data_IF_440943356916
#
_entry.id   IF_440943356916
#
_cell.length_a   1.000
_cell.length_b   1.000
_cell.length_c   1.000
_cell.angle_alpha   90.00
_cell.angle_beta   90.00
_cell.angle_gamma   90.00
#
_symmetry.space_group_name_H-M   'P 1'
#
loop_
_entity.id
_entity.type
_entity.pdbx_description
1 polymer ?
#
# COMPACT_ATOMS: atom_id res chain seq x y z
N UNK A 1 4.91 -19.78 2.98
CA UNK A 1 4.06 -18.85 4.30
C UNK A 1 4.83 -19.39 5.41
N UNK A 2 5.41 -19.97 5.66
CA UNK A 2 6.67 -20.27 6.66
C UNK A 2 8.19 -19.45 6.48
N UNK A 3 7.89 -18.28 6.22
CA UNK A 3 9.03 -17.05 6.34
C UNK A 3 8.56 -16.26 7.17
N UNK A 4 7.04 -16.25 7.46
CA UNK A 4 6.78 -15.02 8.68
C UNK A 4 6.65 -15.67 9.80
N UNK A 5 6.59 -14.69 10.95
CA UNK A 5 6.57 -15.02 12.32
C UNK A 5 5.37 -15.32 12.85
N UNK A 6 5.24 -16.32 13.89
CA UNK A 6 4.05 -16.60 14.33
C UNK A 6 3.41 -15.48 14.87
N UNK A 7 2.08 -15.64 15.00
CA UNK A 7 0.69 -14.47 14.69
C UNK A 7 1.13 -13.25 14.23
N UNK A 8 1.85 -13.57 12.69
CA UNK A 8 2.32 -12.16 12.45
C UNK A 8 1.24 -11.88 11.29
N UNK A 9 0.75 -10.56 11.82
CA UNK A 9 0.18 -10.18 10.33
C UNK A 9 0.57 -9.93 8.74
N UNK A 10 -0.16 -10.92 7.98
CA UNK A 10 1.04 -10.41 6.72
C UNK A 10 -0.18 -9.72 5.88
N UNK A 11 0.21 -8.61 5.24
CA UNK A 11 -0.64 -8.06 4.64
C UNK A 11 -0.30 -8.39 3.22
N UNK A 12 -1.42 -8.13 2.18
CA UNK A 12 -2.01 -9.52 1.35
C UNK A 12 -0.74 -8.88 -0.08
N UNK A 13 -0.66 -7.33 -0.05
CA UNK A 13 0.00 -6.86 -1.24
C UNK A 13 1.42 -6.64 -1.07
N UNK A 14 1.97 -7.32 0.25
CA UNK A 14 3.46 -7.51 0.25
C UNK A 14 3.65 -8.81 -0.26
N UNK A 15 2.89 -9.87 0.64
CA UNK A 15 2.88 -11.61 0.19
C UNK A 15 2.80 -11.58 -1.73
N UNK A 16 1.23 -11.22 -1.95
CA UNK A 16 1.44 -11.25 -3.50
C UNK A 16 3.16 -10.83 -4.26
N UNK A 17 3.48 -9.11 -3.93
CA UNK A 17 4.47 -8.89 -4.28
C UNK A 17 5.92 -9.82 -4.17
N UNK A 18 5.77 -10.29 -3.19
CA UNK A 18 6.91 -11.31 -3.29
C UNK A 18 7.30 -12.60 -4.17
N UNK A 19 5.78 -13.52 -4.36
CA UNK A 19 5.82 -14.13 -5.54
C UNK A 19 4.97 -13.62 -6.59
N UNK A 20 5.67 -12.49 -7.35
CA UNK A 20 5.83 -12.11 -8.35
C UNK A 20 7.13 -11.90 -8.42
N UNK A 21 7.63 -11.79 -7.58
CA UNK A 21 9.13 -11.30 -7.59
C UNK A 21 9.75 -12.70 -7.87
N UNK A 22 9.67 -14.11 -6.96
CA UNK A 22 10.43 -15.26 -6.39
C UNK A 22 9.86 -16.21 -8.36
N UNK A 23 8.41 -15.77 -9.00
CA UNK A 23 7.98 -16.05 -9.95
C UNK A 23 7.25 -17.37 -9.59
N UNK A 24 6.65 -17.45 -8.89
CA UNK A 24 5.59 -18.61 -8.39
C UNK A 24 4.14 -18.18 -9.02
N UNK A 25 4.10 -16.81 -9.06
CA UNK A 25 2.35 -16.75 -9.81
C UNK A 25 3.15 -16.18 -11.67
N UNK A 26 2.43 -17.25 -12.30
CA UNK A 26 2.29 -17.19 -13.82
C UNK A 26 1.00 -16.09 -14.06
N UNK A 27 1.10 -15.57 -14.87
CA UNK A 27 -0.43 -15.13 -15.89
C UNK A 27 -0.58 -16.46 -16.48
N UNK A 28 -2.21 -16.69 -15.88
CA UNK A 28 -3.10 -17.63 -16.51
C UNK A 28 -3.42 -16.99 -18.32
N UNK A 29 -3.39 -17.66 -18.84
CA UNK A 29 -3.37 -17.12 -20.18
C UNK A 29 -4.69 -16.23 -20.26
N UNK A 30 -5.29 -14.73 -20.53
CA UNK A 30 -5.92 -13.64 -20.75
C UNK A 30 -6.08 -13.29 -19.49
N UNK A 31 -5.63 -13.85 -18.39
CA UNK A 31 -5.82 -12.93 -17.13
C UNK A 31 -5.26 -11.94 -16.37
N UNK A 32 -5.49 -11.17 -15.94
CA UNK A 32 -4.83 -10.12 -14.90
C UNK A 32 -3.84 -10.71 -13.69
N UNK A 33 -2.29 -10.61 -13.90
CA UNK A 33 -1.95 -10.64 -12.20
C UNK A 33 -2.61 -10.90 -11.46
N UNK A 34 -3.36 -9.63 -11.14
CA UNK A 34 -4.08 -9.18 -10.44
C UNK A 34 -5.66 -10.34 -9.63
N UNK A 35 -6.08 -10.19 -10.99
CA UNK A 35 -7.02 -11.84 -10.81
C UNK A 35 -6.32 -12.85 -10.53
N UNK A 36 -5.16 -13.17 -11.37
CA UNK A 36 -4.73 -14.57 -10.44
C UNK A 36 -4.37 -14.29 -9.05
N UNK A 37 -3.63 -13.11 -8.92
CA UNK A 37 -3.30 -12.59 -7.24
C UNK A 37 -4.90 -13.40 -6.04
N UNK A 38 -5.72 -13.20 -6.71
CA UNK A 38 -6.79 -13.46 -5.55
C UNK A 38 -7.54 -14.58 -5.62
N UNK A 39 -7.33 -15.67 -6.92
CA UNK A 39 -7.45 -17.21 -6.95
C UNK A 39 -6.31 -17.77 -6.29
N UNK A 40 -5.54 -17.19 -6.11
CA UNK A 40 -4.41 -18.29 -5.26
C UNK A 40 -4.35 -18.24 -3.71
N UNK A 41 -4.88 -16.74 -3.42
CA UNK A 41 -5.00 -16.13 -1.76
C UNK A 41 -6.31 -17.40 -1.55
N UNK A 42 -7.39 -16.83 -2.60
CA UNK A 42 -8.76 -17.42 -1.87
C UNK A 42 -8.79 -18.89 -2.00
N UNK A 43 -8.07 -19.74 -2.57
CA UNK A 43 -7.96 -20.97 -2.81
C UNK A 43 -6.88 -21.39 -1.73
N UNK A 44 -6.38 -20.53 -0.83
CA UNK A 44 -5.74 -21.13 0.69
C UNK A 44 -6.26 -20.80 1.32
N UNK A 45 -6.96 -19.60 1.58
CA UNK A 45 -8.23 -19.53 2.49
C UNK A 45 -9.32 -20.68 2.52
N UNK A 46 -9.74 -21.27 1.07
CA UNK A 46 -10.80 -22.01 0.94
C UNK A 46 -10.43 -23.51 1.47
N UNK A 47 -9.15 -23.56 1.46
CA UNK A 47 -8.21 -24.78 1.92
C UNK A 47 -7.75 -24.81 3.51
N UNK A 48 -8.14 -23.74 4.43
CA UNK A 48 -7.84 -23.30 5.72
C UNK A 48 -6.24 -23.59 6.18
N UNK A 49 -5.46 -22.78 4.95
CA UNK A 49 -4.43 -23.30 5.25
C UNK A 49 -3.51 -21.96 5.66
N UNK A 50 -4.31 -20.64 5.28
CA UNK A 50 -4.39 -19.71 6.22
C UNK A 50 -5.59 -18.80 6.13
N UNK A 51 -5.65 -17.99 7.51
CA UNK A 51 -6.83 -16.92 7.76
C UNK A 51 -7.07 -15.63 7.35
N UNK A 52 -8.21 -14.99 7.25
CA UNK A 52 -8.52 -14.24 7.19
C UNK A 52 -8.46 -12.90 8.16
N UNK A 53 -7.38 -12.09 8.37
CA UNK A 53 -6.87 -11.13 9.61
C UNK A 53 -7.28 -10.03 9.45
N UNK A 54 -7.59 -9.13 8.71
CA UNK A 54 -7.74 -8.25 8.21
C UNK A 54 -9.06 -7.99 6.79
N UNK A 55 -9.94 -7.56 6.68
CA UNK A 55 -10.47 -7.38 5.29
C UNK A 55 -11.32 -5.99 5.30
N UNK A 56 -10.88 -5.35 4.22
CA UNK A 56 -11.67 -3.88 3.73
C UNK A 56 -13.42 -4.70 3.08
N UNK A 57 -14.31 -3.91 3.33
CA UNK A 57 -15.49 -3.52 2.75
C UNK A 57 -15.29 -4.20 1.29
N UNK A 58 -16.28 -5.25 1.30
CA UNK A 58 -16.60 -5.59 -0.32
C UNK A 58 -15.63 -7.04 -0.42
N UNK A 59 -15.24 -7.53 1.10
CA UNK A 59 -14.53 -8.97 0.71
C UNK A 59 -12.84 -8.94 0.11
N UNK A 60 -12.41 -7.26 0.63
CA UNK A 60 -11.14 -7.37 0.25
C UNK A 60 -9.88 -7.56 0.95
N UNK A 61 -9.50 -8.76 1.35
CA UNK A 61 -8.94 -9.18 2.29
C UNK A 61 -7.50 -8.07 2.45
N UNK A 62 -6.79 -7.56 3.20
CA UNK A 62 -5.73 -6.75 3.50
C UNK A 62 -4.60 -7.28 4.09
N UNK A 63 -4.90 -8.29 4.86
CA UNK A 63 -4.13 -9.51 5.59
C UNK A 63 -4.64 -10.45 5.75
N UNK A 64 -3.01 -11.92 5.84
CA UNK A 64 -3.40 -13.07 6.50
C UNK A 64 -2.82 -12.95 7.24
N UNK A 65 -3.41 -14.26 8.67
CA UNK A 65 -2.31 -15.01 9.20
C UNK A 65 -2.39 -16.61 8.66
N UNK A 66 -1.16 -17.16 9.66
CA UNK A 66 -1.09 -18.78 9.15
C UNK A 66 -1.12 -19.19 10.65
N UNK A 67 -1.99 -20.18 10.75
CA UNK A 67 -2.01 -21.17 12.19
C UNK A 67 -0.95 -21.73 12.41
N UNK A 68 -0.30 -22.08 13.97
CA UNK A 68 1.10 -22.37 13.83
C UNK A 68 1.58 -23.62 13.01
N UNK A 69 0.28 -24.47 13.56
CA UNK A 69 0.88 -25.72 13.40
C UNK A 69 0.85 -25.86 11.39
N UNK A 70 0.60 -24.80 10.69
CA UNK A 70 0.63 -25.11 9.26
C UNK A 70 1.72 -24.46 8.96
N UNK A 71 2.17 -23.35 9.99
CA UNK A 71 3.69 -22.77 9.83
C UNK A 71 4.47 -23.64 10.22
N UNK A 72 4.50 -24.64 10.74
CA UNK A 72 5.40 -25.22 11.42
C UNK A 72 5.77 -26.46 9.90
N UNK A 73 4.47 -27.14 9.87
CA UNK A 73 4.30 -28.10 8.80
C UNK A 73 5.46 -27.25 7.44
N UNK A 74 4.83 -25.89 7.13
CA UNK A 74 5.56 -25.30 6.11
C UNK A 74 6.97 -25.48 6.44
N UNK A 75 7.32 -24.77 7.21
CA UNK A 75 9.00 -25.00 7.65
C UNK A 75 9.86 -26.33 7.97
N UNK A 76 9.06 -27.36 8.65
CA UNK A 76 9.36 -28.88 8.01
C UNK A 76 9.53 -29.17 6.69
N UNK A 77 8.73 -28.67 5.76
CA UNK A 77 8.23 -29.23 4.47
C UNK A 77 9.32 -28.47 3.37
N UNK A 78 9.50 -27.32 3.85
CA UNK A 78 10.83 -26.21 3.43
C UNK A 78 11.92 -26.76 3.96
N UNK A 79 12.20 -27.03 4.65
CA UNK A 79 13.48 -28.26 4.92
C UNK A 79 13.54 -29.35 3.88
N UNK A 80 12.75 -30.53 3.94
CA UNK A 80 13.16 -31.14 3.57
C UNK A 80 13.23 -30.98 2.21
N UNK A 81 12.62 -29.91 1.29
CA UNK A 81 12.76 -29.83 -0.24
C UNK A 81 14.34 -29.08 -0.15
N UNK A 82 14.90 -28.34 1.18
CA UNK A 82 15.91 -27.76 0.75
C UNK A 82 15.15 -25.72 0.21
N UNK A 83 14.12 -25.22 0.61
CA UNK A 83 13.54 -24.58 0.34
C UNK A 83 13.35 -23.17 0.65
N UNK A 84 13.43 -22.97 1.87
CA UNK A 84 13.39 -21.93 2.52
C UNK A 84 14.59 -22.46 4.29
N UNK A 85 14.95 -21.40 4.52
CA UNK A 85 15.62 -21.49 5.91
C UNK A 85 15.08 -20.44 6.82
N UNK A 86 14.43 -20.55 7.96
CA UNK A 86 14.31 -20.01 9.19
C UNK A 86 14.73 -20.88 10.57
N UNK A 87 16.02 -19.68 11.08
CA UNK A 87 16.70 -19.97 11.78
C UNK A 87 15.94 -20.51 13.51
N UNK A 88 14.79 -20.94 13.61
CA UNK A 88 14.05 -21.82 14.79
C UNK A 88 14.73 -23.22 14.72
N UNK A 89 15.48 -23.31 13.24
CA UNK A 89 15.56 -24.93 13.39
C UNK A 89 17.54 -25.02 12.92
N UNK A 90 17.71 -26.30 13.47
CA UNK A 90 19.21 -26.40 13.64
C UNK A 90 19.43 -26.32 11.78
N UNK A 91 21.08 -25.49 11.50
CA UNK A 91 21.56 -26.05 10.37
C UNK A 91 22.11 -27.49 9.81
N UNK A 92 21.48 -28.27 8.93
CA UNK A 92 21.82 -29.11 8.07
C UNK A 92 23.64 -28.81 7.07
N UNK A 93 25.14 -29.68 7.37
CA UNK A 93 25.58 -29.02 6.55
C UNK A 93 25.39 -29.60 5.61
N UNK A 94 25.73 -28.49 4.14
CA UNK A 94 25.81 -28.83 2.74
C UNK A 94 24.53 -28.50 1.87
N UNK A 95 23.82 -27.43 2.37
CA UNK A 95 22.55 -27.28 1.48
C UNK A 95 22.34 -25.59 0.65
N UNK A 96 22.23 -26.23 -0.47
CA UNK A 96 21.78 -25.26 -1.61
C UNK A 96 20.38 -24.47 -1.34
N UNK A 97 20.62 -24.00 -0.27
CA UNK A 97 19.88 -22.59 0.49
C UNK A 97 19.10 -21.74 -0.57
N UNK A 98 17.55 -21.85 -0.89
CA UNK A 98 17.25 -20.97 -2.27
C UNK A 98 16.79 -19.96 -1.17
N UNK A 99 16.46 -19.29 -0.22
CA UNK A 99 15.51 -18.41 0.47
C UNK A 99 16.20 -18.14 1.77
N UNK A 100 16.35 -17.32 2.64
CA UNK A 100 17.04 -16.69 3.80
C UNK A 100 16.27 -15.58 4.42
N UNK A 101 15.95 -16.26 5.92
CA UNK A 101 14.77 -15.28 6.41
C UNK A 101 15.92 -15.00 7.60
N UNK A 102 15.67 -13.87 8.39
CA UNK A 102 16.76 -13.73 9.26
C UNK A 102 16.10 -12.80 10.48
N UNK A 103 15.95 -12.96 11.40
CA UNK A 103 15.49 -12.22 13.00
C UNK A 103 16.29 -11.06 13.66
N UNK A 104 18.05 -11.62 13.72
CA UNK A 104 19.04 -10.93 14.17
C UNK A 104 20.22 -11.33 12.94
N UNK A 105 20.86 -10.37 12.65
CA UNK A 105 22.12 -10.24 11.85
C UNK A 105 23.23 -11.21 12.19
N UNK A 106 23.50 -11.34 13.65
CA UNK A 106 24.57 -12.37 13.70
C UNK A 106 24.15 -13.56 13.29
N UNK A 107 22.74 -13.86 13.61
CA UNK A 107 22.10 -14.91 12.83
C UNK A 107 22.48 -15.81 11.20
N UNK A 108 22.76 -14.39 10.35
CA UNK A 108 23.47 -14.84 8.94
C UNK A 108 24.49 -15.09 9.19
N UNK A 109 25.69 -13.94 9.99
CA UNK A 109 26.85 -13.94 9.27
C UNK A 109 27.64 -14.99 9.15
N UNK A 110 27.66 -16.27 10.88
CA UNK A 110 27.80 -17.37 11.03
C UNK A 110 27.88 -18.33 9.42
N UNK A 111 26.78 -18.03 8.76
CA UNK A 111 26.34 -18.92 7.64
C UNK A 111 26.19 -18.66 6.53
N UNK A 112 26.40 -17.20 6.12
CA UNK A 112 26.38 -16.46 4.76
C UNK A 112 26.90 -17.29 3.44
N UNK A 113 28.54 -18.05 4.45
CA UNK A 113 28.86 -18.73 3.40
C UNK A 113 28.81 -20.09 2.77
N UNK A 114 27.56 -20.19 3.25
CA UNK A 114 27.24 -21.88 3.22
C UNK A 114 25.52 -21.88 2.25
N UNK A 115 25.31 -20.62 1.76
CA UNK A 115 24.00 -19.90 1.08
C UNK A 115 24.44 -19.16 -0.44
N UNK A 116 25.51 -19.91 -1.06
CA UNK A 116 25.84 -18.68 -2.20
C UNK A 116 24.78 -18.76 -3.69
N UNK A 117 23.67 -19.95 -3.21
CA UNK A 117 22.87 -20.09 -4.20
C UNK A 117 21.16 -19.00 -3.71
N UNK A 118 21.42 -18.33 -2.64
CA UNK A 118 20.45 -17.43 -2.29
C UNK A 118 20.02 -16.91 -3.15
N UNK A 119 18.51 -16.86 -3.35
CA UNK A 119 17.56 -15.94 -4.07
C UNK A 119 16.51 -14.93 -3.89
N UNK A 120 16.69 -15.38 -2.13
CA UNK A 120 16.19 -14.64 -1.57
C UNK A 120 16.60 -13.95 -0.15
N UNK A 121 16.56 -13.29 0.14
CA UNK A 121 16.88 -12.58 1.74
C UNK A 121 15.85 -11.73 1.87
N UNK A 122 15.14 -11.92 3.00
CA UNK A 122 13.88 -10.88 3.69
C UNK A 122 14.98 -11.05 5.73
N UNK A 123 15.21 -9.83 5.95
CA UNK A 123 15.49 -8.89 7.56
C UNK A 123 14.37 -8.88 8.07
N UNK A 124 13.70 -9.71 9.19
CA UNK A 124 12.15 -9.47 9.68
C UNK A 124 12.21 -9.21 11.32
N UNK A 125 13.67 -8.62 11.64
CA UNK A 125 14.60 -8.47 13.20
C UNK A 125 13.77 -7.38 13.41
N UNK A 126 13.92 -7.06 14.75
CA UNK A 126 14.25 -5.86 15.47
C UNK A 126 15.52 -5.12 14.32
N UNK A 127 14.62 -3.06 14.55
CA UNK A 127 16.00 -2.97 14.17
C UNK A 127 17.69 -2.16 14.38
N UNK A 128 18.02 -3.32 13.64
CA UNK A 128 19.51 -3.34 13.87
C UNK A 128 20.05 -2.48 12.52
N UNK A 129 21.48 -1.84 13.48
CA UNK A 129 22.56 -1.17 12.93
C UNK A 129 23.40 -1.45 11.60
N UNK A 130 24.02 -1.29 10.80
CA UNK A 130 23.88 -1.41 9.10
C UNK A 130 25.78 -2.36 8.62
N UNK A 131 25.88 -3.16 10.34
CA UNK A 131 27.44 -3.47 10.26
C UNK A 131 27.64 -4.35 9.38
N UNK A 132 26.54 -4.78 8.94
CA UNK A 132 27.19 -6.25 8.42
C UNK A 132 26.15 -6.84 6.75
N UNK A 133 25.62 -5.30 6.39
CA UNK A 133 24.99 -5.89 5.02
C UNK A 133 25.24 -5.97 3.91
N UNK A 134 26.98 -5.21 4.04
CA UNK A 134 27.85 -5.15 2.73
C UNK A 134 28.42 -6.78 2.72
N UNK A 135 28.63 -7.67 3.19
CA UNK A 135 29.30 -9.06 3.36
C UNK A 135 27.75 -9.82 3.10
N UNK A 136 26.55 -9.64 3.46
CA UNK A 136 25.34 -10.26 2.62
C UNK A 136 24.93 -9.93 1.80
N UNK A 137 25.28 -8.68 1.00
CA UNK A 137 25.21 -8.11 -0.24
C UNK A 137 26.23 -8.78 -1.11
N UNK A 138 27.33 -8.95 -0.56
CA UNK A 138 28.56 -9.47 -0.97
C UNK A 138 28.49 -11.00 -1.39
N UNK A 139 28.27 -11.52 -0.68
CA UNK A 139 27.96 -12.84 -1.12
C UNK A 139 26.88 -13.41 -1.81
N UNK A 140 25.72 -12.94 -1.56
CA UNK A 140 24.43 -13.56 -2.11
C UNK A 140 24.42 -12.68 -3.65
N UNK A 141 24.78 -12.85 -4.24
CA UNK A 141 25.48 -12.65 -5.51
C UNK A 141 23.88 -12.63 -6.85
N UNK A 142 23.07 -13.79 -6.42
CA UNK A 142 22.02 -14.75 -6.89
C UNK A 142 20.87 -14.09 -6.52
N UNK A 143 20.56 -12.71 -5.51
CA UNK A 143 19.06 -13.12 -4.98
C UNK A 143 18.30 -12.09 -5.97
N UNK A 144 17.09 -12.24 -6.01
CA UNK A 144 15.84 -11.64 -7.06
C UNK A 144 15.06 -10.83 -5.97
N UNK A 145 15.08 -11.10 -4.17
CA UNK A 145 14.09 -10.96 -3.72
C UNK A 145 15.51 -9.91 -2.46
N UNK A 146 15.34 -9.14 -2.33
CA UNK A 146 15.64 -8.21 -0.96
C UNK A 146 14.84 -7.23 -0.41
N UNK A 147 14.44 -7.78 1.02
CA UNK A 147 14.19 -7.32 1.96
C UNK A 147 13.75 -7.03 2.86
N UNK A 148 14.58 -5.65 3.33
CA UNK A 148 15.71 -4.89 4.64
C UNK A 148 15.05 -3.94 4.96
N UNK A 149 13.62 -4.08 4.90
CA UNK A 149 12.66 -2.99 5.44
C UNK A 149 12.67 -2.59 7.27
N UNK A 150 13.09 -3.68 7.76
CA UNK A 150 13.61 -3.85 9.34
C UNK A 150 14.93 -3.08 9.82
N UNK A 151 15.62 -2.83 8.63
CA UNK A 151 16.90 -2.11 9.13
C UNK A 151 16.94 -0.84 8.67
N UNK A 152 17.60 -0.05 9.74
CA UNK A 152 17.82 1.77 9.12
C UNK A 152 19.14 1.87 8.76
N UNK A 153 19.19 1.91 7.29
CA UNK A 153 20.29 2.77 6.36
C UNK A 153 20.98 4.19 6.60
N UNK A 154 21.37 4.60 6.98
CA UNK A 154 22.08 5.79 6.79
C UNK A 154 21.93 6.49 5.53
N UNK A 155 23.13 5.36 4.40
CA UNK A 155 23.07 5.53 3.02
C UNK A 155 22.42 4.56 2.06
N UNK A 156 22.28 4.83 0.89
CA UNK A 156 22.17 3.87 0.32
C UNK A 156 23.12 2.85 -0.47
N UNK A 157 23.24 1.63 0.34
CA UNK A 157 24.48 0.88 -0.15
C UNK A 157 24.68 0.50 -1.48
N UNK A 158 25.56 0.98 -2.04
CA UNK A 158 26.12 1.03 -3.40
C UNK A 158 26.11 -0.08 -4.02
N UNK A 159 26.90 -1.35 -3.04
CA UNK A 159 26.61 -2.59 -3.24
C UNK A 159 25.18 -3.59 -3.77
N UNK A 160 24.30 -2.91 -3.36
CA UNK A 160 22.86 -3.62 -3.84
C UNK A 160 23.04 -3.42 -5.39
N UNK A 161 23.44 -2.34 -6.17
CA UNK A 161 23.54 -2.03 -7.72
C UNK A 161 24.46 -3.46 -8.44
N UNK A 162 25.31 -3.93 -7.56
CA UNK A 162 25.69 -5.27 -7.82
C UNK A 162 25.02 -6.22 -8.23
N UNK A 163 23.57 -6.90 -7.74
CA UNK A 163 22.64 -7.78 -7.83
C UNK A 163 21.52 -7.26 -8.68
N UNK A 164 22.56 -7.70 -9.91
CA UNK A 164 21.71 -7.47 -11.09
C UNK A 164 20.85 -8.62 -12.13
N UNK A 165 20.57 -9.37 -10.63
CA UNK A 165 18.85 -10.62 -10.96
C UNK A 165 17.73 -9.88 -10.39
N UNK A 166 17.83 -8.89 -9.43
CA UNK A 166 17.28 -8.42 -8.41
C UNK A 166 16.04 -8.23 -9.34
N UNK A 167 14.47 -8.56 -8.62
CA UNK A 167 13.34 -8.33 -9.32
C UNK A 167 12.54 -7.52 -8.31
N UNK A 168 12.63 -7.75 -6.76
CA UNK A 168 12.16 -7.11 -6.12
C UNK A 168 13.03 -6.57 -4.57
N UNK A 169 12.80 -5.34 -4.00
CA UNK A 169 14.11 -4.26 -3.77
C UNK A 169 12.82 -3.74 -2.70
N UNK A 170 13.30 -4.32 -1.41
CA UNK A 170 12.56 -3.35 -0.20
C UNK A 170 13.42 -2.51 0.55
N UNK A 171 13.78 -1.48 1.00
CA UNK A 171 14.86 -1.02 2.09
C UNK A 171 14.17 0.21 2.75
N UNK A 172 14.53 0.40 3.60
CA UNK A 172 14.85 1.48 4.95
C UNK A 172 16.16 2.63 4.93
N UNK A 173 16.34 3.94 3.79
CA UNK A 173 17.14 4.65 4.00
C UNK A 173 16.69 6.21 4.50
N UNK A 174 18.11 6.51 4.89
CA UNK A 174 18.08 8.18 5.01
C UNK A 174 18.44 9.18 3.68
N UNK A 175 19.34 8.28 3.02
CA UNK A 175 19.90 8.95 2.05
C UNK A 175 18.70 8.92 0.47
N UNK A 176 19.12 9.64 -0.09
CA UNK A 176 18.12 9.29 -1.28
C UNK A 176 18.78 8.55 -2.22
N UNK A 177 17.92 8.21 -3.26
CA UNK A 177 18.16 6.64 -4.30
C UNK A 177 19.54 6.99 -5.05
N UNK A 178 20.55 6.72 -5.62
CA UNK A 178 21.38 6.97 -7.00
C UNK A 178 20.77 7.18 -7.71
N UNK A 179 21.23 7.92 -8.77
CA UNK A 179 20.66 7.28 -10.32
C UNK A 179 21.12 5.85 -10.98
N UNK A 180 22.13 5.40 -10.23
CA UNK A 180 22.90 4.35 -10.64
C UNK A 180 21.41 2.84 -10.70
N UNK A 181 20.66 3.10 -9.73
CA UNK A 181 19.67 2.34 -9.28
C UNK A 181 19.06 1.81 -10.50
N UNK A 182 19.18 2.26 -11.45
CA UNK A 182 18.33 2.34 -12.92
C UNK A 182 19.17 1.49 -13.90
N UNK A 183 20.38 1.08 -13.15
CA UNK A 183 20.94 -0.56 -13.53
C UNK A 183 20.68 -2.04 -13.01
N UNK A 184 20.04 -1.84 -11.89
CA UNK A 184 18.78 -2.68 -11.60
C UNK A 184 17.76 -3.21 -12.69
N UNK A 185 17.89 -3.22 -13.92
CA UNK A 185 17.12 -3.11 -15.72
C UNK A 185 16.06 -4.89 -14.97
N UNK A 186 16.24 -5.62 -14.29
CA UNK A 186 15.37 -6.78 -13.76
C UNK A 186 14.42 -6.02 -12.51
N UNK A 187 14.24 -5.42 -11.56
CA UNK A 187 13.72 -4.43 -10.70
C UNK A 187 12.32 -4.59 -11.55
N UNK A 188 11.29 -5.36 -10.61
CA UNK A 188 9.91 -5.24 -10.81
C UNK A 188 9.12 -4.49 -9.98
N UNK A 189 9.59 -4.28 -8.50
CA UNK A 189 9.13 -3.87 -7.27
C UNK A 189 10.20 -3.03 -6.58
N UNK A 190 10.22 -1.96 -6.48
CA UNK A 190 10.77 -1.12 -5.41
C UNK A 190 9.99 -0.75 -4.45
N UNK A 191 10.47 -0.60 -3.09
CA UNK A 191 9.73 -0.28 -2.09
C UNK A 191 10.83 0.45 -0.81
N UNK A 192 10.59 1.61 -0.90
CA UNK A 192 11.57 2.98 -0.42
C UNK A 192 10.91 3.45 0.83
N UNK A 193 11.34 3.50 2.05
CA UNK A 193 10.46 3.92 3.47
C UNK A 193 11.62 4.88 3.79
N UNK A 194 11.49 5.76 3.55
CA UNK A 194 12.23 7.54 3.85
C UNK A 194 12.17 7.40 5.19
N UNK A 195 13.52 7.70 6.12
CA UNK A 195 13.78 8.33 7.33
C UNK A 195 14.27 9.20 7.31
N UNK A 196 13.70 10.10 6.91
CA UNK A 196 14.21 11.72 7.03
C UNK A 196 13.93 12.50 8.30
N UNK A 197 15.16 13.43 8.74
CA UNK A 197 14.64 14.51 9.82
C UNK A 197 15.75 15.62 9.79
N UNK A 198 14.65 17.09 9.10
CA UNK A 198 13.49 16.79 9.08
C UNK A 198 12.68 16.28 8.05
N UNK A 199 11.44 15.69 8.43
CA UNK A 199 11.22 14.82 7.05
C UNK A 199 10.93 15.27 5.58
N UNK A 200 12.04 15.44 4.76
CA UNK A 200 11.80 16.15 3.49
C UNK A 200 11.91 14.89 3.05
N UNK A 201 11.60 15.04 1.54
CA UNK A 201 11.44 14.29 0.05
C UNK A 201 12.56 13.49 0.33
N UNK A 202 12.55 12.26 -0.11
CA UNK A 202 13.91 11.14 -0.85
C UNK A 202 13.44 12.34 -2.22
N UNK A 203 14.91 12.64 -2.75
CA UNK A 203 14.82 13.01 -4.61
C UNK A 203 14.94 11.75 -5.13
N UNK A 204 14.31 11.20 -6.14
CA UNK A 204 14.45 10.30 -7.22
C UNK A 204 14.65 10.84 -8.29
N UNK A 205 15.62 10.31 -8.69
CA UNK A 205 15.89 10.87 -10.00
C UNK A 205 15.46 10.31 -10.91
N UNK A 206 15.11 10.59 -12.20
CA UNK A 206 14.22 10.28 -13.67
C UNK A 206 14.56 8.74 -14.15
N UNK A 207 15.74 7.97 -13.97
CA UNK A 207 16.14 7.15 -14.67
C UNK A 207 15.78 5.93 -14.01
N UNK A 208 15.55 6.04 -12.55
CA UNK A 208 13.66 5.03 -12.29
C UNK A 208 12.87 4.55 -13.38
N UNK A 209 12.55 5.47 -13.54
CA UNK A 209 11.43 5.76 -14.52
C UNK A 209 11.82 4.95 -16.19
N UNK A 210 13.29 4.77 -16.49
CA UNK A 210 13.84 4.29 -17.42
C UNK A 210 13.75 3.03 -17.57
N UNK A 211 13.66 1.80 -16.09
CA UNK A 211 13.69 0.79 -15.74
C UNK A 211 12.09 0.12 -15.98
N UNK A 212 12.27 -0.55 -17.83
CA UNK A 212 11.29 -0.79 -18.53
C UNK A 212 10.78 -2.33 -17.78
N UNK A 213 11.33 -2.98 -16.87
CA UNK A 213 10.68 -3.91 -16.05
C UNK A 213 9.46 -3.55 -14.91
N UNK A 214 10.09 -2.47 -14.34
CA UNK A 214 9.69 -1.99 -13.39
C UNK A 214 8.20 -1.60 -12.89
N UNK A 215 6.80 -2.06 -12.28
CA UNK A 215 5.98 -2.34 -12.59
C UNK A 215 5.30 -1.33 -10.96
N UNK A 216 6.14 -1.86 -10.09
CA UNK A 216 5.63 -0.82 -8.95
C UNK A 216 6.68 0.20 -8.32
N UNK A 217 6.09 0.90 -7.83
CA UNK A 217 7.09 2.32 -7.05
C UNK A 217 6.25 2.19 -5.60
N UNK A 218 6.83 2.33 -4.61
CA UNK A 218 6.33 2.42 -3.23
C UNK A 218 7.08 2.93 -2.62
N UNK A 219 6.98 4.67 -2.46
CA UNK A 219 7.36 5.54 -1.68
C UNK A 219 6.53 5.92 -0.50
N UNK A 220 7.34 6.06 0.99
CA UNK A 220 6.89 5.97 1.94
C UNK A 220 7.05 7.54 2.61
N UNK A 221 6.49 8.98 2.19
CA UNK A 221 7.13 10.26 1.55
C UNK A 221 8.01 10.76 0.95
N UNK A 222 8.46 10.68 -0.18
CA UNK A 222 9.22 11.21 -1.72
C UNK A 222 8.87 12.32 -2.99
N UNK A 223 9.86 12.68 -3.27
CA UNK A 223 9.72 13.78 -4.33
C UNK A 223 10.26 13.04 -5.50
N UNK A 224 9.63 12.72 -6.63
CA UNK A 224 9.87 12.31 -7.99
C UNK A 224 10.56 13.73 -8.55
N UNK A 225 11.58 14.34 -8.93
CA UNK A 225 12.29 14.48 -9.59
C UNK A 225 12.35 14.29 -11.43
N UNK A 226 11.68 14.76 -12.02
CA UNK A 226 12.14 14.62 -13.58
C UNK A 226 11.97 15.89 -14.46
N UNK A 227 13.54 15.70 -14.73
CA UNK A 227 13.86 17.36 -15.45
C UNK A 227 14.19 16.53 -17.32
N UNK A 228 14.07 15.43 -17.59
CA UNK A 228 14.47 14.38 -19.05
C UNK A 228 13.20 14.27 -19.70
N UNK A 229 12.86 14.48 -21.21
CA UNK A 229 11.70 14.70 -21.65
C UNK A 229 11.70 13.28 -23.11
N UNK A 230 12.12 11.98 -22.76
CA UNK A 230 12.23 10.90 -22.98
C UNK A 230 11.72 9.64 -23.34
N UNK A 231 11.11 9.34 -21.96
CA UNK A 231 10.91 8.10 -21.53
C UNK A 231 9.40 7.92 -21.37
N UNK A 232 8.71 6.99 -21.92
CA UNK A 232 7.28 6.38 -21.65
C UNK A 232 7.31 5.35 -21.02
N UNK A 233 7.09 5.07 -19.70
CA UNK A 233 6.80 3.73 -18.86
C UNK A 233 5.70 3.21 -18.84
N UNK A 234 5.89 2.17 -20.10
CA UNK A 234 4.52 1.66 -20.53
C UNK A 234 4.13 0.35 -19.15
N UNK A 235 5.33 -0.05 -18.74
CA UNK A 235 5.04 -1.49 -17.49
C UNK A 235 4.46 -0.91 -16.07
N UNK A 236 4.40 0.59 -15.77
CA UNK A 236 4.54 1.13 -14.55
C UNK A 236 2.64 0.95 -13.93
N UNK A 237 2.29 -0.46 -13.06
CA UNK A 237 1.20 0.03 -13.09
C UNK A 237 0.50 0.73 -11.73
N UNK A 238 1.34 0.80 -10.57
CA UNK A 238 1.78 1.57 -8.92
C UNK A 238 2.83 2.50 -8.94
N UNK A 239 2.19 3.61 -8.60
CA UNK A 239 3.42 4.77 -7.97
C UNK A 239 2.36 5.34 -6.81
N UNK A 240 3.05 5.66 -5.83
CA UNK A 240 2.99 5.99 -4.76
C UNK A 240 3.49 7.08 -3.95
N UNK A 241 3.19 7.62 -3.47
CA UNK A 241 3.57 8.81 -2.55
C UNK A 241 5.22 9.92 -3.44
N UNK A 242 4.33 10.60 -4.46
CA UNK A 242 4.84 11.40 -5.38
C UNK A 242 4.73 13.15 -4.90
N UNK A 243 5.55 13.95 -4.91
CA UNK A 243 4.83 14.89 -4.99
C UNK A 243 3.78 15.70 -5.96
N UNK A 244 2.90 16.14 -6.04
CA UNK A 244 2.26 16.65 -7.25
C UNK A 244 2.96 17.86 -7.32
N UNK A 245 3.11 18.54 -6.58
CA UNK A 245 4.33 20.20 -6.81
C UNK A 245 5.40 19.94 -8.14
N UNK A 246 6.12 19.00 -8.33
CA UNK A 246 7.15 18.52 -9.07
C UNK A 246 6.33 17.41 -10.28
N UNK A 247 5.26 16.93 -10.06
CA UNK A 247 4.38 16.39 -11.14
C UNK A 247 4.29 17.23 -12.39
N UNK A 248 5.15 17.55 -13.59
CA UNK A 248 4.36 18.17 -14.81
C UNK A 248 3.08 17.23 -15.92
N UNK A 249 2.78 17.69 -16.39
CA UNK A 249 1.49 17.31 -17.05
C UNK A 249 2.38 16.15 -17.87
N UNK A 250 3.37 16.40 -18.62
CA UNK A 250 4.24 15.80 -19.18
C UNK A 250 4.87 14.30 -18.80
N UNK A 251 5.16 14.19 -17.05
CA UNK A 251 5.55 13.05 -15.94
C UNK A 251 3.98 12.49 -16.72
N UNK A 252 2.92 12.92 -15.96
CA UNK A 252 1.61 12.15 -16.27
C UNK A 252 1.52 11.75 -17.24
N UNK A 253 1.26 12.24 -18.63
CA UNK A 253 1.53 11.48 -19.89
C UNK A 253 2.40 10.40 -20.09
N UNK A 254 4.07 10.42 -19.33
CA UNK A 254 4.53 9.32 -19.54
C UNK A 254 4.44 8.24 -18.73
N UNK A 255 3.83 8.10 -17.54
CA UNK A 255 2.77 7.35 -16.95
C UNK A 255 1.99 6.74 -17.72
N UNK A 256 1.43 7.12 -18.65
CA UNK A 256 0.25 6.48 -19.24
C UNK A 256 0.97 5.06 -20.17
N UNK A 257 0.08 4.28 -20.93
CA UNK A 257 -1.09 3.53 -20.68
C UNK A 257 -1.73 3.07 -19.25
N UNK A 258 -0.47 2.40 -18.61
CA UNK A 258 -1.03 1.47 -17.75
C UNK A 258 -1.28 1.45 -15.87
N UNK A 259 -0.72 2.66 -15.56
CA UNK A 259 -0.66 3.03 -14.11
C UNK A 259 -1.94 3.21 -14.07
N UNK A 260 -2.29 2.20 -13.09
CA UNK A 260 -3.84 1.56 -12.23
C UNK A 260 -3.58 2.39 -10.75
N UNK A 261 -2.82 2.63 -10.37
CA UNK A 261 -2.83 3.03 -8.80
C UNK A 261 -1.76 4.26 -8.39
N UNK A 262 -2.09 5.59 -8.47
CA UNK A 262 -1.39 6.38 -8.29
C UNK A 262 -1.50 7.19 -6.53
N UNK A 263 -0.03 7.76 -6.01
CA UNK A 263 -0.77 7.95 -4.83
C UNK A 263 0.32 9.86 -4.98
N UNK A 264 -0.02 10.52 -4.55
CA UNK A 264 0.60 11.53 -4.41
C UNK A 264 0.09 12.49 -3.10
N UNK A 265 0.76 13.01 -2.80
CA UNK A 265 0.87 13.81 -2.27
C UNK A 265 1.54 15.91 -2.10
N UNK A 266 1.08 16.43 -1.79
CA UNK A 266 0.89 18.25 -1.31
C UNK A 266 1.70 18.28 0.03
N UNK A 267 2.62 19.12 -0.85
CA UNK A 267 3.41 19.87 0.91
C UNK A 267 3.46 21.58 0.70
N UNK A 268 3.29 21.95 -0.16
CA UNK A 268 3.31 23.26 -1.02
C UNK A 268 1.91 23.88 -1.93
N UNK A 269 1.66 24.78 -2.11
CA UNK A 269 0.48 25.29 -2.34
C UNK A 269 0.54 25.39 -4.23
N UNK A 270 -0.32 24.68 -4.87
CA UNK A 270 -0.50 24.27 -6.13
C UNK A 270 -0.91 26.00 -6.86
N UNK A 271 0.28 26.04 -7.76
CA UNK A 271 0.73 27.35 -8.45
C UNK A 271 -0.60 27.16 -10.01
N UNK A 272 -0.94 25.69 -10.48
CA UNK A 272 -1.65 25.72 -11.50
C UNK A 272 -2.51 24.20 -11.06
N UNK A 273 -3.58 23.86 -11.51
CA UNK A 273 -4.37 23.20 -12.20
C UNK A 273 -3.32 21.67 -12.84
N UNK A 274 -3.66 20.55 -11.85
CA UNK A 274 -3.28 19.01 -12.82
C UNK A 274 -4.23 18.11 -13.14
N UNK A 275 -4.06 17.84 -14.62
CA UNK A 275 -5.07 17.40 -15.16
C UNK A 275 -4.87 15.68 -14.95
N UNK A 276 -5.57 14.96 -14.20
CA UNK A 276 -4.95 13.28 -14.39
C UNK A 276 -5.78 12.54 -15.38
N UNK A 277 -6.82 13.55 -15.80
CA UNK A 277 -7.79 12.73 -16.77
C UNK A 277 -6.97 11.66 -18.02
N UNK A 278 -6.26 12.67 -18.15
CA UNK A 278 -4.76 11.79 -19.35
C UNK A 278 -4.57 10.13 -18.51
N UNK A 279 -5.11 10.22 -17.11
CA UNK A 279 -4.58 8.61 -16.62
C UNK A 279 -5.83 7.55 -16.99
N UNK A 280 -6.27 7.21 -18.15
CA UNK A 280 -7.88 6.30 -18.23
C UNK A 280 -7.72 4.84 -17.71
N UNK A 281 -6.79 4.38 -17.31
CA UNK A 281 -6.68 3.19 -16.64
C UNK A 281 -6.43 3.42 -14.95
N UNK A 282 -6.40 4.57 -14.43
CA UNK A 282 -6.21 4.94 -13.20
C UNK A 282 -7.66 4.37 -12.45
N UNK A 283 -7.82 3.48 -11.85
CA UNK A 283 -8.41 3.25 -10.95
C UNK A 283 -8.21 3.14 -9.41
N UNK A 284 -7.26 3.97 -8.63
CA UNK A 284 -6.83 3.82 -7.41
C UNK A 284 -6.29 5.57 -7.42
N UNK A 285 -6.64 6.32 -6.86
CA UNK A 285 -5.99 7.62 -6.05
C UNK A 285 -5.84 7.65 -4.58
N UNK A 286 -4.84 8.14 -4.26
CA UNK A 286 -4.58 8.48 -2.86
C UNK A 286 -3.79 9.69 -3.01
N UNK A 287 -4.49 10.45 -1.75
CA UNK A 287 -4.54 11.88 -1.54
C UNK A 287 -3.74 11.81 -0.48
N UNK A 288 -2.48 12.97 -0.21
CA UNK A 288 -2.33 13.49 1.13
C UNK A 288 -2.03 14.52 0.91
N UNK A 289 -2.26 15.66 1.69
CA UNK A 289 -2.22 17.19 2.05
C UNK A 289 -1.25 17.56 3.44
N UNK A 290 -0.42 18.31 3.54
CA UNK A 290 -0.07 18.74 4.50
C UNK A 290 -0.05 20.45 4.09
N UNK A 291 -0.69 21.02 5.26
CA UNK A 291 -0.85 22.09 4.67
C UNK A 291 -1.87 23.17 4.02
N UNK A 292 -2.78 22.27 3.53
CA UNK A 292 -2.97 23.28 1.98
C UNK A 292 -4.18 24.12 1.62
N UNK A 293 -5.37 23.92 3.13
CA UNK A 293 -6.21 24.87 3.60
C UNK A 293 -7.50 24.40 2.26
N UNK A 294 -7.73 23.21 1.53
CA UNK A 294 -8.43 22.85 0.61
C UNK A 294 -7.92 23.23 -0.80
N UNK A 295 -6.50 23.52 -0.77
CA UNK A 295 -6.10 23.85 -2.19
C UNK A 295 -5.42 22.61 -3.22
N UNK A 296 -5.39 21.24 -2.67
CA UNK A 296 -5.05 19.96 -3.71
C UNK A 296 -6.17 19.96 -4.40
N UNK A 297 -7.66 19.48 -4.09
CA UNK A 297 -8.29 18.76 -4.45
C UNK A 297 -9.16 19.93 -5.43
N UNK A 298 -9.09 21.26 -5.10
CA UNK A 298 -9.24 22.22 -6.34
C UNK A 298 -8.41 22.66 -7.40
N UNK A 299 -7.38 22.36 -7.22
CA UNK A 299 -6.42 21.74 -8.75
C UNK A 299 -6.06 20.42 -8.95
N UNK A 300 -7.12 19.44 -8.96
CA UNK A 300 -6.89 18.64 -9.31
C UNK A 300 -8.07 18.17 -10.69
N UNK A 301 -8.05 17.51 -11.53
CA UNK A 301 -9.35 16.88 -12.78
C UNK A 301 -8.89 15.24 -12.28
N UNK A 302 -9.91 14.91 -12.11
CA UNK A 302 -9.86 13.45 -11.71
C UNK A 302 -10.67 13.10 -12.87
N UNK A 303 -9.77 11.83 -13.33
CA UNK A 303 -10.18 11.12 -14.78
C UNK A 303 -11.15 9.95 -14.00
N UNK A 304 -12.10 9.79 -14.74
CA UNK A 304 -13.55 9.08 -15.09
C UNK A 304 -13.50 7.49 -14.78
N UNK A 305 -11.97 6.89 -15.00
CA UNK A 305 -11.90 5.26 -14.54
C UNK A 305 -11.73 5.28 -12.94
N UNK A 306 -11.87 6.30 -12.19
CA UNK A 306 -11.61 6.14 -10.53
C UNK A 306 -12.47 5.61 -9.92
N UNK A 307 -12.22 4.65 -9.17
CA UNK A 307 -13.04 3.48 -8.80
C UNK A 307 -12.75 4.03 -7.15
N UNK A 308 -11.62 3.82 -6.80
CA UNK A 308 -11.14 3.80 -5.52
C UNK A 308 -10.26 5.61 -4.91
N UNK A 309 -11.36 6.32 -4.31
CA UNK A 309 -10.28 7.53 -4.14
C UNK A 309 -10.02 7.48 -2.36
N UNK A 310 -9.02 7.66 -2.23
CA UNK A 310 -8.41 8.13 -0.41
C UNK A 310 -7.74 9.45 -0.71
N UNK A 311 -8.57 10.14 0.66
CA UNK A 311 -8.08 11.32 0.90
C UNK A 311 -7.54 11.59 2.64
N UNK A 312 -6.15 12.00 2.74
CA UNK A 312 -5.30 11.88 3.76
C UNK A 312 -5.14 13.15 4.10
N UNK A 313 -5.56 13.83 5.40
CA UNK A 313 -5.08 14.84 6.04
C UNK A 313 -5.49 16.05 4.90
N UNK A 314 -6.33 16.36 4.27
CA UNK A 314 -6.67 17.45 3.35
C UNK A 314 -7.74 17.78 3.79
N UNK A 315 -7.85 19.44 3.33
CA UNK A 315 -8.96 20.46 3.55
C UNK A 315 -9.91 20.07 2.38
N UNK A 316 -11.12 20.03 2.58
CA UNK A 316 -12.42 19.64 1.26
C UNK A 316 -13.23 20.81 1.57
N UNK A 317 -13.24 21.98 0.35
CA UNK A 317 -14.34 22.46 -0.19
C UNK A 317 -15.77 21.62 -0.12
N UNK A 318 -16.71 22.67 0.00
CA UNK A 318 -18.05 22.06 -0.17
C UNK A 318 -18.63 22.24 -1.85
N UNK A 319 -17.25 22.71 -3.10
CA UNK A 319 -16.97 22.34 -4.18
C UNK A 319 -16.39 21.14 -5.03
N UNK A 320 -15.10 20.61 -3.86
CA UNK A 320 -14.51 19.33 -3.87
C UNK A 320 -15.54 18.23 -3.50
N UNK A 321 -17.07 17.92 -2.70
CA UNK A 321 -17.61 16.86 -2.36
C UNK A 321 -18.40 16.70 -3.31
N UNK A 322 -18.71 17.97 -4.14
CA UNK A 322 -19.86 18.11 -5.27
C UNK A 322 -19.30 16.97 -6.60
N UNK A 323 -18.15 17.80 -6.33
CA UNK A 323 -17.38 17.37 -7.88
C UNK A 323 -16.43 15.94 -7.59
N UNK A 324 -16.51 15.57 -6.64
CA UNK A 324 -15.98 14.16 -5.93
C UNK A 324 -17.83 12.87 -5.84
N UNK A 325 -18.54 13.80 -5.91
CA UNK A 325 -19.57 12.67 -6.07
C UNK A 325 -20.37 12.61 -6.88
N UNK A 326 -20.03 13.70 -8.04
CA UNK A 326 -20.20 13.26 -9.74
C UNK A 326 -19.33 12.20 -10.26
N UNK A 327 -18.34 11.96 -9.74
CA UNK A 327 -17.32 10.51 -10.34
C UNK A 327 -18.02 9.52 -10.56
N UNK A 328 -18.50 9.08 -12.01
CA UNK A 328 -19.04 8.04 -12.45
C UNK A 328 -18.94 6.78 -12.24
N UNK A 329 -17.53 6.13 -11.86
CA UNK A 329 -17.25 5.11 -11.40
C UNK A 329 -16.76 4.94 -10.04
N UNK A 330 -16.86 5.89 -9.03
CA UNK A 330 -16.33 6.27 -7.34
C UNK A 330 -17.01 4.72 -6.60
N UNK A 331 -16.53 3.54 -6.48
CA UNK A 331 -17.39 3.22 -6.01
C UNK A 331 -16.66 2.99 -4.22
N UNK A 332 -15.41 3.43 -3.90
CA UNK A 332 -14.76 3.41 -2.67
C UNK A 332 -14.40 4.90 -2.39
N UNK A 333 -14.62 5.62 -1.37
CA UNK A 333 -14.22 6.61 -0.58
C UNK A 333 -14.05 6.52 0.64
N UNK A 334 -12.67 7.28 0.83
CA UNK A 334 -11.96 7.09 2.04
C UNK A 334 -11.37 8.47 2.24
N UNK A 335 -11.90 9.23 3.80
CA UNK A 335 -11.32 10.32 4.32
C UNK A 335 -10.93 9.89 5.31
N UNK A 336 -9.98 10.58 5.56
CA UNK A 336 -8.89 10.30 7.15
C UNK A 336 -8.32 11.58 7.40
N UNK A 337 -8.56 11.87 8.17
CA UNK A 337 -7.98 12.86 8.87
C UNK A 337 -8.31 14.32 8.21
N UNK A 338 -9.26 14.32 7.18
CA UNK A 338 -9.50 15.40 6.78
C UNK A 338 -10.05 16.96 6.94
N UNK A 339 -10.12 17.83 6.94
CA UNK A 339 -11.07 19.01 7.06
C UNK A 339 -11.95 19.54 6.47
N UNK A 340 -12.79 19.72 6.72
CA UNK A 340 -13.99 20.41 5.88
C UNK A 340 -13.99 21.69 6.41
N UNK A 341 -14.06 22.73 5.34
CA UNK A 341 -14.13 24.48 5.53
C UNK A 341 -15.37 24.68 6.47
N UNK A 342 -16.75 23.98 5.74
CA UNK A 342 -18.00 24.35 6.46
C UNK A 342 -18.22 23.84 7.72
N UNK A 343 -17.42 22.90 7.87
CA UNK A 343 -17.61 21.74 9.29
C UNK A 343 -18.91 20.73 9.00
N UNK A 344 -19.73 21.17 7.57
CA UNK A 344 -21.17 20.14 6.79
C UNK A 344 -20.72 19.30 5.85
N UNK A 345 -21.32 18.63 5.01
CA UNK A 345 -21.61 17.83 4.25
C UNK A 345 -22.99 17.63 3.92
N UNK A 346 -23.17 18.27 3.25
CA UNK A 346 -24.50 18.38 1.94
C UNK A 346 -23.99 18.15 0.47
N UNK A 347 -25.34 17.06 0.37
CA UNK A 347 -25.18 17.48 -1.17
C UNK A 347 -26.23 18.11 -1.97
N UNK A 348 -25.88 18.79 -3.03
CA UNK A 348 -26.33 20.26 -3.59
C UNK A 348 -27.78 19.47 -4.51
N UNK A 349 -27.34 18.44 -5.03
CA UNK A 349 -28.00 17.72 -6.43
C UNK A 349 -27.93 16.25 -6.00
N UNK A 350 -29.29 15.88 -6.18
CA UNK A 350 -29.63 14.51 -5.69
C UNK A 350 -29.25 13.60 -6.51
N UNK A 351 -28.38 13.85 -7.48
CA UNK A 351 -27.07 12.63 -8.29
C UNK A 351 -25.82 12.44 -8.04
N UNK A 352 -25.44 12.88 -7.00
CA UNK A 352 -24.21 12.63 -6.12
C UNK A 352 -23.89 11.32 -5.56
N UNK A 353 -22.57 11.14 -5.95
CA UNK A 353 -22.61 9.51 -5.27
C UNK A 353 -22.86 8.03 -5.67
N UNK A 354 -23.54 8.22 -6.74
CA UNK A 354 -24.54 7.13 -7.34
C UNK A 354 -24.14 5.74 -7.42
N UNK A 355 -22.82 5.83 -8.07
CA UNK A 355 -21.93 4.31 -8.09
C UNK A 355 -21.35 4.24 -6.56
N UNK A 356 -21.21 4.83 -5.19
CA UNK A 356 -20.51 4.39 -4.25
C UNK A 356 -21.17 4.14 -3.43
N UNK A 357 -20.68 2.74 -2.77
CA UNK A 357 -20.29 2.11 -2.16
C UNK A 357 -20.06 1.66 -0.52
N UNK A 358 -19.14 1.90 -0.38
CA UNK A 358 -18.03 2.25 0.47
C UNK A 358 -17.20 3.32 0.62
N UNK A 359 -17.90 3.64 2.18
CA UNK A 359 -17.47 5.14 2.69
C UNK A 359 -16.88 4.43 4.25
N UNK A 360 -15.46 5.43 4.29
CA UNK A 360 -15.08 5.14 5.35
C UNK A 360 -14.62 6.87 5.53
N UNK A 361 -15.13 7.10 7.27
CA UNK A 361 -14.81 8.41 7.58
C UNK A 361 -14.19 8.46 9.11
N UNK A 362 -12.62 8.57 9.29
CA UNK A 362 -11.81 8.56 9.94
C UNK A 362 -11.25 10.02 10.48
N UNK A 363 -11.07 10.28 11.66
CA UNK A 363 -11.10 11.58 12.35
C UNK A 363 -11.15 13.12 11.86
N UNK A 364 -12.03 13.26 11.39
CA UNK A 364 -12.76 14.18 10.47
C UNK A 364 -13.34 15.67 11.40
N UNK A 365 -13.36 16.38 11.00
CA UNK A 365 -14.02 17.45 11.72
C UNK A 365 -15.33 18.07 11.48
N UNK A 366 -16.18 16.81 11.07
CA UNK A 366 -17.74 16.97 10.67
C UNK A 366 -18.79 17.34 11.73
N UNK A 367 -19.61 18.36 12.21
CA UNK A 367 -20.24 18.73 12.99
C UNK A 367 -21.89 17.92 12.36
N UNK A 368 -22.44 17.73 10.72
CA UNK A 368 -23.41 17.94 10.68
C UNK A 368 -22.76 17.18 8.88
N UNK A 369 -23.76 16.11 8.67
CA UNK A 369 -23.88 15.55 7.26
C UNK A 369 -25.00 14.99 6.58
N UNK A 370 -25.46 15.43 5.38
CA UNK A 370 -26.82 14.66 4.69
C UNK A 370 -25.99 14.34 3.74
N UNK A 371 -25.37 13.88 2.76
CA UNK A 371 -24.79 13.46 1.69
C UNK A 371 -26.07 12.12 0.85
N UNK A 372 -26.43 12.35 -0.15
CA UNK A 372 -26.98 11.13 -0.90
C UNK A 372 -26.08 10.40 -1.21
N UNK A 373 -26.52 9.43 -0.63
CA UNK A 373 -25.67 7.82 -0.98
C UNK A 373 -26.50 6.77 -1.47
N UNK A 374 -27.18 6.28 -2.49
CA UNK A 374 -28.35 5.31 -3.00
C UNK A 374 -27.85 4.32 -3.16
N UNK A 375 -26.72 3.40 -3.25
CA UNK A 375 -26.10 2.28 -3.10
C UNK A 375 -24.92 1.99 -1.92
N UNK A 376 -24.82 3.01 -1.15
CA UNK A 376 -24.39 2.45 -0.10
C UNK A 376 -24.10 1.22 0.34
N UNK A 377 -23.21 0.16 0.32
CA UNK A 377 -23.25 -1.15 1.42
C UNK A 377 -22.67 -0.61 2.89
N UNK A 378 -21.31 -0.02 2.79
CA UNK A 378 -20.65 0.28 3.93
C UNK A 378 -20.37 0.83 4.26
N UNK A 379 -20.27 1.64 5.46
CA UNK A 379 -20.16 2.75 6.27
C UNK A 379 -19.79 2.89 7.54
N UNK A 380 -18.12 3.00 7.78
CA UNK A 380 -17.47 2.73 8.87
C UNK A 380 -16.54 4.38 9.61
N UNK A 381 -17.29 4.69 10.50
CA UNK A 381 -17.14 6.12 11.10
C UNK A 381 -15.93 5.55 12.23
N UNK A 382 -14.71 6.11 12.45
CA UNK A 382 -14.02 5.88 13.24
C UNK A 382 -13.29 7.63 13.74
N UNK A 383 -13.48 7.99 15.39
CA UNK A 383 -12.74 8.72 15.82
C UNK A 383 -13.09 10.19 15.23
N UNK A 384 -14.23 10.21 14.74
CA UNK A 384 -15.31 11.71 14.18
C UNK A 384 -15.92 12.26 15.28
N UNK A 385 -15.27 12.64 16.69
CA UNK A 385 -15.87 13.17 17.94
C UNK A 385 -17.02 14.35 17.87
N UNK A 386 -16.83 14.92 16.79
CA UNK A 386 -17.56 16.46 16.57
C UNK A 386 -19.00 16.14 15.93
N UNK A 387 -19.38 14.58 15.70
CA UNK A 387 -19.89 14.13 15.15
C UNK A 387 -21.48 14.19 15.59
N UNK A 388 -22.44 14.70 15.45
CA UNK A 388 -23.79 14.68 16.66
C UNK A 388 -24.18 13.82 16.20
N UNK A 389 -24.93 13.28 15.33
CA UNK A 389 -25.60 12.25 14.95
C UNK A 389 -25.32 11.72 13.53
N UNK A 390 -25.96 10.07 13.20
CA UNK A 390 -25.82 9.78 11.96
C UNK A 390 -27.07 10.23 11.42
N UNK A 391 -27.13 10.65 10.26
CA UNK A 391 -28.62 10.77 9.36
C UNK A 391 -29.63 9.61 9.17
N UNK A 392 -31.02 9.95 9.30
CA UNK A 392 -31.46 9.10 9.59
C UNK A 392 -31.63 8.35 8.05
N UNK A 393 -32.03 8.97 7.01
CA UNK A 393 -31.90 8.87 5.67
C UNK A 393 -30.93 7.64 5.31
N UNK A 394 -29.88 7.34 6.35
CA UNK A 394 -28.71 6.06 6.05
C UNK A 394 -29.55 4.91 6.30
N UNK A 395 -30.68 4.72 7.25
CA UNK A 395 -31.13 3.64 7.59
C UNK A 395 -31.86 3.34 6.76
N UNK A 396 -32.77 4.02 5.85
CA UNK A 396 -33.20 3.46 4.74
C UNK A 396 -32.56 3.62 3.40
N UNK A 397 -31.31 3.50 3.14
CA UNK A 397 -30.58 3.22 2.15
C UNK A 397 -30.93 1.27 1.96
N UNK A 398 -31.83 0.64 1.02
CA UNK A 398 -31.69 -0.37 0.86
C UNK A 398 -30.80 -1.34 0.71
N UNK A 399 -29.68 -0.96 0.05
CA UNK A 399 -28.23 -1.70 -0.19
C UNK A 399 -26.92 -1.54 1.12
N UNK A 400 -27.28 -1.72 2.03
CA UNK A 400 -26.22 -1.14 3.28
C UNK A 400 -26.55 -2.24 3.98
N UNK A 401 -25.25 -3.10 4.22
CA UNK A 401 -25.06 -3.94 4.74
C UNK A 401 -24.50 -3.97 6.07
N UNK A 402 -23.17 -2.86 6.26
CA UNK A 402 -22.54 -2.76 7.48
C UNK A 402 -22.45 -1.11 7.55
N UNK A 403 -22.85 -0.88 9.03
CA UNK A 403 -22.55 0.58 9.58
C UNK A 403 -21.06 0.08 10.77
N UNK A 404 -19.80 0.35 10.85
CA UNK A 404 -19.75 0.45 11.78
C UNK A 404 -18.81 1.61 12.84
N UNK A 405 -19.37 2.02 13.74
CA UNK A 405 -18.63 3.23 14.55
C UNK A 405 -17.75 2.81 15.62
N UNK A 406 -16.99 3.60 15.88
CA UNK A 406 -15.69 3.35 16.67
C UNK A 406 -15.24 4.80 17.04
N UNK A 407 -16.46 5.57 18.09
CA UNK A 407 -16.89 6.46 18.78
C UNK A 407 -16.71 6.17 20.49
N UNK A 408 -15.59 7.34 20.74
CA UNK A 408 -15.63 7.47 22.32
C UNK A 408 -16.64 7.77 23.02
N UNK A 409 -17.88 8.35 22.29
CA UNK A 409 -19.15 9.27 22.76
C UNK A 409 -20.64 8.46 22.43
N UNK A 410 -21.12 8.41 23.49
CA UNK A 410 -22.29 7.34 24.20
C UNK A 410 -23.61 7.71 22.98
N UNK A 411 -23.75 9.03 22.14
CA UNK A 411 -24.65 10.07 21.17
C UNK A 411 -24.99 8.61 20.46
N UNK A 412 -23.92 7.98 19.86
CA UNK A 412 -24.46 6.87 19.09
C UNK A 412 -25.44 6.08 19.09
N UNK A 413 -25.82 5.57 20.64
CA UNK A 413 -25.79 4.03 20.82
C UNK A 413 -27.84 4.10 20.70
N UNK A 414 -28.38 5.68 20.92
CA UNK A 414 -29.87 5.42 21.00
C UNK A 414 -30.85 5.05 19.42
N UNK A 415 -29.99 5.40 18.52
CA UNK A 415 -30.84 5.12 17.10
C UNK A 415 -30.76 3.76 16.38
N UNK A 416 -30.16 2.76 16.68
CA UNK A 416 -29.41 1.87 15.91
C UNK A 416 -29.65 0.76 16.24
N UNK A 417 -31.02 0.14 16.67
CA UNK A 417 -31.75 -1.00 16.94
C UNK A 417 -31.78 -1.95 16.01
N UNK A 418 -31.18 -2.24 14.63
CA UNK A 418 -31.27 -2.83 13.27
C UNK A 418 -30.15 -2.77 12.99
N UNK A 419 -29.11 -2.89 13.11
CA UNK A 419 -27.58 -2.79 12.02
C UNK A 419 -26.62 -3.08 13.07
N UNK A 420 -25.94 -4.56 12.57
CA UNK A 420 -24.52 -5.10 13.00
C UNK A 420 -23.56 -4.34 14.17
N UNK A 421 -23.76 -3.25 14.54
CA UNK A 421 -22.54 -2.56 14.96
C UNK A 421 -21.79 -3.64 15.73
N UNK A 422 -20.64 -3.55 15.40
CA UNK A 422 -19.28 -3.91 15.33
C UNK A 422 -18.66 -3.04 16.47
N UNK A 423 -19.08 -3.15 17.48
CA UNK A 423 -18.14 -2.33 18.53
C UNK A 423 -16.64 -2.67 18.29
N UNK A 424 -15.87 -2.16 18.63
CA UNK A 424 -14.19 -3.02 18.62
C UNK A 424 -14.23 -4.06 19.83
N UNK A 425 -13.52 -5.03 20.02
CA UNK A 425 -13.46 -5.95 20.64
C UNK A 425 -12.61 -5.51 21.69
N UNK A 426 -12.02 -4.65 22.52
CA UNK A 426 -11.02 -4.27 22.95
C UNK A 426 -12.09 -3.39 24.65
N UNK A 427 -12.92 -3.53 25.07
CA UNK A 427 -13.52 -3.44 25.99
C UNK A 427 -14.16 -4.63 26.75
N UNK A 428 -13.80 -5.64 26.52
CA UNK A 428 -14.59 -6.32 27.60
C UNK A 428 -13.55 -7.55 27.52
N UNK A 429 -12.85 -7.84 28.34
CA UNK A 429 -11.38 -8.72 29.06
C UNK A 429 -10.43 -7.73 29.82
N UNK A 430 -10.88 -7.36 31.58
CA UNK A 430 -10.28 -7.12 32.63
C UNK A 430 -9.01 -6.43 31.84
#
# INVERSE_FOLDING_TARGET
MGIFQEDSEICASRLIKLWVAEGFLKPLSGKSLEEAEGMYLKALVDRNLICVQREEPKGNVKSYGIHDLVRELCVRKAHEENFLFVKEWYFPRDILLRRVCAHNFQDVDASLNQMPLARSFMFTGAVSREILLSRVISTLKLLRVLDILGIRLNEFPTEILQLVNLRYLALTTRSPLPSSISRLWNLQILIVKAISFPPGPHKVTPEILDMTRLRQIKFKRTYIWYENYHVVQDQLQSLSTVAISHITDRILQALTPNLKKLGIFCDEELDRVRDLYYLQQLHTLKCRSFHDGGNLLSNLIFPHSLKKLTLRDCGILDSDTNRIGKLPNLEILKLQGCQFVSRKWESNEGDEFCQLRFLVMEKLNLTYWAPHFPRLEHLVIRQCSDLKEIPLGIKDIPTLEVVEVHEETTAFALGMVTLEVRLPLHCLYK
#
